data_IF_026697439812
#
_entry.id   IF_026697439812
#
_cell.length_a   1.000
_cell.length_b   1.000
_cell.length_c   1.000
_cell.angle_alpha   90.00
_cell.angle_beta   90.00
_cell.angle_gamma   90.00
#
_symmetry.space_group_name_H-M   'P 1'
#
loop_
_entity.id
_entity.type
_entity.pdbx_description
1 polymer ?
#
# COMPACT_ATOMS: atom_id res chain seq x y z
N UNK A 1 5.41 11.13 6.27
CA UNK A 1 3.89 10.20 5.70
C UNK A 1 3.30 11.43 5.38
N UNK A 2 2.33 10.95 4.48
CA UNK A 2 0.73 11.72 3.77
C UNK A 2 -0.07 11.46 5.25
N UNK A 3 -0.65 12.27 5.72
CA UNK A 3 -1.52 12.34 6.73
C UNK A 3 -3.03 12.25 6.43
N UNK A 4 -3.69 13.06 5.10
CA UNK A 4 -4.67 13.39 4.41
C UNK A 4 -4.75 11.55 3.52
N UNK A 5 -3.63 11.01 3.43
CA UNK A 5 -3.90 9.97 2.32
C UNK A 5 -3.92 8.80 3.12
N UNK A 6 -3.47 8.85 4.56
CA UNK A 6 -4.11 7.91 5.29
C UNK A 6 -5.44 8.04 5.90
N UNK A 7 -5.92 8.98 6.17
CA UNK A 7 -7.37 9.09 6.57
C UNK A 7 -8.52 8.65 5.53
N UNK A 8 -7.78 9.10 4.29
CA UNK A 8 -8.42 8.74 2.94
C UNK A 8 -8.43 7.53 3.01
N UNK A 9 -7.29 6.48 3.01
CA UNK A 9 -7.46 4.94 2.40
C UNK A 9 -8.06 4.90 3.55
N UNK A 10 -8.18 4.69 4.86
CA UNK A 10 -8.83 4.41 5.66
C UNK A 10 -10.25 4.15 5.62
N UNK A 11 -10.67 5.53 5.51
CA UNK A 11 -12.32 5.98 5.28
C UNK A 11 -12.69 4.86 4.11
N UNK A 12 -11.84 4.79 2.74
CA UNK A 12 -12.36 3.99 1.93
C UNK A 12 -12.14 2.65 2.11
N UNK A 13 -11.57 1.69 2.84
CA UNK A 13 -10.99 0.81 3.48
C UNK A 13 -12.61 0.27 4.36
N UNK A 14 -12.44 1.37 4.84
CA UNK A 14 -13.92 0.59 6.19
C UNK A 14 -15.13 0.84 5.29
N UNK A 15 -15.20 1.75 4.07
CA UNK A 15 -16.56 1.75 2.95
C UNK A 15 -16.85 0.21 2.78
N UNK A 16 -15.68 -0.27 2.28
CA UNK A 16 -15.57 -1.25 1.74
C UNK A 16 -15.72 -2.72 2.38
N UNK A 17 -15.77 -2.43 3.86
CA UNK A 17 -16.46 -3.43 4.84
C UNK A 17 -14.42 -4.40 5.40
N UNK A 18 -13.64 -3.37 5.72
CA UNK A 18 -12.58 -4.10 6.16
C UNK A 18 -12.96 -3.51 7.90
N UNK A 19 -12.26 -4.10 8.13
CA UNK A 19 -12.18 -4.37 9.86
C UNK A 19 -11.00 -3.05 10.62
N UNK A 20 -11.24 -2.91 11.90
CA UNK A 20 -10.45 -2.33 12.57
C UNK A 20 -9.45 -3.30 13.23
N UNK A 21 -9.25 -4.31 13.20
CA UNK A 21 -7.72 -5.26 14.04
C UNK A 21 -6.71 -5.40 12.53
N UNK A 22 -7.89 -5.48 10.84
CA UNK A 22 -6.57 -5.38 9.83
C UNK A 22 -6.26 -3.89 9.86
N UNK A 23 -6.93 -2.95 9.60
CA UNK A 23 -6.66 -1.44 9.71
C UNK A 23 -5.47 -1.15 10.17
N UNK A 24 -5.24 -1.48 11.50
CA UNK A 24 -4.91 -1.19 12.86
C UNK A 24 -3.56 -2.15 12.49
N UNK A 25 -3.50 -3.53 12.12
CA UNK A 25 -2.51 -4.13 11.72
C UNK A 25 -1.81 -3.97 10.95
N UNK A 26 -1.82 -3.53 9.53
CA UNK A 26 -1.33 -3.16 8.74
C UNK A 26 -0.36 -2.76 8.47
N UNK A 27 0.26 -1.74 9.76
CA UNK A 27 1.52 -1.37 10.17
C UNK A 27 2.52 -1.94 10.48
N UNK A 28 2.11 -3.28 11.01
CA UNK A 28 2.92 -4.15 11.39
C UNK A 28 2.30 -5.26 10.85
N UNK A 29 2.21 -5.30 9.79
CA UNK A 29 1.36 -6.55 8.59
C UNK A 29 2.78 -8.22 8.69
N UNK A 30 3.58 -7.43 8.90
CA UNK A 30 4.84 -9.08 8.89
C UNK A 30 3.95 -9.89 9.69
N UNK A 31 4.10 -9.72 11.22
CA UNK A 31 3.97 -10.31 12.44
C UNK A 31 2.59 -10.22 12.63
N UNK A 32 1.35 -9.82 12.11
CA UNK A 32 -0.31 -9.88 12.35
C UNK A 32 -0.68 -10.76 11.31
N UNK A 33 -1.31 -12.06 12.19
CA UNK A 33 -1.60 -13.14 11.83
C UNK A 33 -3.33 -12.89 11.20
N UNK A 34 -3.78 -11.72 10.41
CA UNK A 34 -4.46 -11.05 9.64
C UNK A 34 -4.71 -11.05 8.35
N UNK A 35 -3.56 -11.41 7.73
CA UNK A 35 -2.87 -11.34 6.16
C UNK A 35 -2.93 -12.97 5.83
N UNK A 36 -3.42 -12.75 4.48
CA UNK A 36 -3.07 -14.03 3.38
C UNK A 36 -1.94 -13.93 2.76
N UNK A 37 -1.47 -15.36 2.45
CA UNK A 37 -0.06 -15.11 1.55
C UNK A 37 -0.11 -14.46 0.74
N UNK A 38 -1.38 -13.81 -0.36
CA UNK A 38 -1.17 -13.41 -1.06
C UNK A 38 -1.14 -11.71 -1.02
N UNK A 39 -1.99 -11.31 0.29
CA UNK A 39 -1.88 -10.21 0.88
C UNK A 39 -0.54 -9.62 1.18
N UNK A 40 -0.16 -10.41 1.89
CA UNK A 40 1.64 -10.21 2.08
C UNK A 40 2.91 -10.11 1.44
N UNK A 41 2.32 -10.75 -0.04
CA UNK A 41 3.09 -10.51 -0.92
C UNK A 41 2.71 -9.26 -1.80
N UNK A 42 1.27 -8.85 -1.75
CA UNK A 42 0.84 -7.35 -2.07
C UNK A 42 1.71 -6.27 -1.54
N UNK A 43 1.76 -6.81 0.00
CA UNK A 43 2.51 -5.55 0.58
C UNK A 43 3.95 -5.49 0.89
N UNK A 44 4.55 -6.83 0.85
CA UNK A 44 5.89 -7.09 0.58
C UNK A 44 6.41 -6.13 -1.08
N UNK A 45 5.74 -6.36 -1.79
CA UNK A 45 5.60 -5.54 -2.99
C UNK A 45 5.74 -4.43 -2.81
N UNK A 46 4.55 -3.21 -1.95
CA UNK A 46 4.33 -2.46 -1.85
C UNK A 46 5.29 -1.84 -0.85
N UNK A 47 5.88 -2.29 -0.27
CA UNK A 47 7.02 -1.59 0.74
C UNK A 47 8.74 -1.58 -0.13
N UNK A 48 9.33 -2.24 -1.29
CA UNK A 48 9.57 -2.37 -2.22
C UNK A 48 9.70 -1.39 -2.91
N UNK A 49 8.42 -1.19 -3.91
CA UNK A 49 8.15 -0.29 -4.80
C UNK A 49 8.33 0.74 -3.99
N UNK A 50 7.49 1.18 -3.59
CA UNK A 50 7.44 2.32 -2.40
C UNK A 50 8.80 2.99 -1.80
N UNK A 51 10.03 2.07 -1.84
CA UNK A 51 11.19 2.91 -1.20
C UNK A 51 12.41 2.57 -2.45
N UNK A 52 11.82 2.87 -3.30
CA UNK A 52 12.28 2.84 -4.47
C UNK A 52 14.38 3.53 -4.61
N UNK A 53 14.16 4.96 -3.94
CA UNK A 53 15.17 5.07 -3.59
C UNK A 53 16.10 5.20 -2.85
N UNK A 54 15.58 3.96 -1.16
CA UNK A 54 16.57 3.36 -0.73
C UNK A 54 17.42 2.44 -1.07
N UNK A 55 17.14 1.87 -2.25
CA UNK A 55 18.20 0.45 -2.28
C UNK A 55 18.71 0.58 -3.78
N UNK A 56 19.67 -0.04 -4.23
CA UNK A 56 20.61 -0.21 -5.85
C UNK A 56 19.21 -0.95 -6.38
N UNK A 57 18.82 -1.97 -5.80
CA UNK A 57 18.05 -2.75 -6.06
C UNK A 57 16.48 -3.34 -5.97
N UNK A 58 15.67 -2.22 -6.06
CA UNK A 58 14.55 -1.81 -5.30
C UNK A 58 13.18 -2.82 -4.80
N UNK A 59 13.02 -3.48 -6.33
CA UNK A 59 12.57 -5.04 -6.05
C UNK A 59 13.20 -6.08 -6.73
N UNK A 60 13.90 -6.68 -5.77
CA UNK A 60 14.47 -8.28 -6.10
C UNK A 60 13.54 -9.01 -7.20
N UNK A 61 14.06 -10.07 -8.04
CA UNK A 61 13.31 -10.78 -8.44
C UNK A 61 12.59 -11.81 -7.18
N UNK A 62 13.13 -12.04 -6.15
CA UNK A 62 12.62 -12.89 -5.07
C UNK A 62 10.91 -12.54 -4.77
N UNK A 63 10.86 -11.09 -4.63
CA UNK A 63 9.57 -10.06 -4.51
C UNK A 63 8.84 -9.98 -5.48
N UNK A 64 8.95 -10.10 -6.62
CA UNK A 64 8.53 -10.03 -7.76
C UNK A 64 7.78 -11.62 -7.79
N UNK A 65 8.65 -12.84 -8.23
CA UNK A 65 8.15 -14.12 -7.93
C UNK A 65 7.31 -14.40 -6.85
N UNK A 66 7.65 -14.00 -5.73
CA UNK A 66 6.43 -14.35 -4.56
C UNK A 66 5.35 -13.82 -4.72
N UNK A 67 5.12 -12.15 -5.65
CA UNK A 67 4.09 -11.48 -6.01
C UNK A 67 3.44 -12.52 -7.43
N UNK A 68 4.00 -12.94 -8.09
CA UNK A 68 3.50 -13.42 -9.31
C UNK A 68 3.07 -14.62 -9.10
N UNK A 69 3.07 -15.49 -8.03
CA UNK A 69 2.61 -16.96 -7.60
C UNK A 69 1.42 -16.94 -7.10
N UNK A 70 0.83 -15.37 -6.51
CA UNK A 70 -0.94 -15.31 -6.65
C UNK A 70 -1.13 -14.34 -7.04
N UNK A 71 -0.80 -13.57 -8.03
CA UNK A 71 -1.58 -12.87 -9.03
C UNK A 71 -1.23 -12.72 -10.18
N UNK A 72 -2.22 -12.50 -11.15
CA UNK A 72 -1.89 -12.85 -12.64
C UNK A 72 -1.35 -11.42 -13.38
N UNK A 73 -1.32 -11.34 -14.43
CA UNK A 73 -0.37 -10.08 -15.40
C UNK A 73 -1.35 -9.27 -14.88
N UNK A 74 -2.70 -9.10 -14.75
CA UNK A 74 -4.07 -8.10 -14.52
C UNK A 74 -3.93 -8.26 -12.85
N UNK A 75 -3.32 -8.69 -12.34
CA UNK A 75 -3.52 -8.49 -10.56
C UNK A 75 -2.24 -7.46 -10.37
N UNK A 76 -1.09 -7.89 -11.14
CA UNK A 76 -0.06 -7.61 -10.82
C UNK A 76 0.58 -5.90 -11.15
N UNK A 77 -0.39 -5.60 -12.83
CA UNK A 77 -0.73 -4.31 -13.04
C UNK A 77 -1.21 -3.57 -12.02
N UNK A 78 -2.36 -4.27 -11.60
CA UNK A 78 -3.30 -3.48 -11.14
C UNK A 78 -2.75 -2.93 -9.39
N UNK A 79 -1.64 -3.98 -8.89
CA UNK A 79 -1.18 -3.45 -7.55
C UNK A 79 -0.39 -2.11 -7.94
N UNK A 80 0.65 -2.55 -9.38
CA UNK A 80 1.46 -2.04 -9.34
C UNK A 80 1.36 -0.16 -9.33
N UNK A 81 -0.21 -0.22 -9.98
CA UNK A 81 -1.05 1.20 -10.68
C UNK A 81 -1.30 1.71 -9.55
N UNK A 82 -2.05 0.73 -8.18
CA UNK A 82 -2.15 1.23 -7.11
C UNK A 82 -1.45 1.89 -6.20
N UNK A 83 0.38 1.47 -6.13
CA UNK A 83 1.07 1.73 -5.25
C UNK A 83 1.95 3.10 -6.29
N UNK A 84 1.50 3.05 -7.49
CA UNK A 84 2.64 4.85 -7.93
C UNK A 84 1.51 5.43 -8.12
N UNK A 85 0.13 5.27 -8.08
CA UNK A 85 -1.04 6.10 -7.73
C UNK A 85 -0.80 6.82 -6.22
N UNK A 86 -1.02 6.12 -5.50
CA UNK A 86 -0.76 6.07 -4.03
C UNK A 86 0.61 6.97 -3.76
N UNK A 87 1.54 6.67 -4.47
CA UNK A 87 2.73 7.21 -4.17
C UNK A 87 2.61 8.72 -4.84
N UNK A 88 2.30 8.86 -5.68
CA UNK A 88 1.76 10.17 -6.27
C UNK A 88 1.21 11.29 -5.60
N UNK A 89 -0.17 10.59 -4.98
CA UNK A 89 -0.62 11.49 -4.38
C UNK A 89 -0.02 11.60 -2.82
N UNK A 90 1.08 10.97 -2.33
CA UNK A 90 1.39 11.03 -1.26
C UNK A 90 2.68 12.56 -1.24
N UNK A 91 3.05 12.33 -2.81
CA UNK A 91 4.40 13.36 -2.80
C UNK A 91 3.46 14.68 -2.85
N UNK A 92 2.37 14.54 -3.90
CA UNK A 92 1.56 16.50 -3.61
C UNK A 92 1.33 16.63 -2.44
N UNK A 93 0.32 15.42 -1.59
CA UNK A 93 -0.41 15.78 -0.02
C UNK A 93 0.56 16.17 0.89
N UNK A 94 1.94 15.91 0.70
CA UNK A 94 2.66 16.29 1.96
C UNK A 94 3.45 17.48 1.20
N UNK A 95 4.03 17.62 0.29
CA UNK A 95 4.57 18.77 -0.11
C UNK A 95 3.35 20.24 0.02
N UNK A 96 2.41 20.01 -0.11
CA UNK A 96 1.40 21.21 -0.15
C UNK A 96 0.48 21.34 1.21
N UNK A 97 1.07 19.98 1.96
CA UNK A 97 0.85 20.23 3.82
C UNK A 97 -1.10 20.19 4.14
N UNK A 98 -1.70 18.88 3.02
CA UNK A 98 -2.64 18.73 3.30
C UNK A 98 -2.87 18.13 4.82
N UNK A 99 -4.26 17.96 4.91
CA UNK A 99 -4.37 17.73 6.31
C UNK A 99 -5.42 16.59 6.44
N UNK A 100 -5.73 15.62 7.55
CA UNK A 100 -6.19 14.67 7.88
C UNK A 100 -7.30 15.16 8.00
N UNK A 101 -8.71 14.90 7.05
CA UNK A 101 -10.19 14.74 7.49
C UNK A 101 -10.58 16.27 6.65
N UNK A 102 -9.55 16.74 6.16
CA UNK A 102 -10.11 17.92 5.30
C UNK A 102 -10.70 17.77 3.87
N UNK A 103 -11.02 16.81 3.49
CA UNK A 103 -11.67 16.58 2.39
C UNK A 103 -13.18 16.74 2.37
N UNK A 104 -13.73 17.41 1.54
CA UNK A 104 -15.68 17.80 1.01
C UNK A 104 -16.33 16.78 0.09
N UNK A 105 -15.56 15.61 0.14
CA UNK A 105 -15.99 14.74 -0.75
C UNK A 105 -16.54 13.53 -0.10
#
# INVERSE_FOLDING_TARGET
GCSFCVDSGARSAKKADETDERLFAVAAWREAPYFTDAERAALALTEAATRLADRADPVPDSIWDEASRHYDEQGLAALILMIATTNLFNRLNATTRQVAGSQSW
#
